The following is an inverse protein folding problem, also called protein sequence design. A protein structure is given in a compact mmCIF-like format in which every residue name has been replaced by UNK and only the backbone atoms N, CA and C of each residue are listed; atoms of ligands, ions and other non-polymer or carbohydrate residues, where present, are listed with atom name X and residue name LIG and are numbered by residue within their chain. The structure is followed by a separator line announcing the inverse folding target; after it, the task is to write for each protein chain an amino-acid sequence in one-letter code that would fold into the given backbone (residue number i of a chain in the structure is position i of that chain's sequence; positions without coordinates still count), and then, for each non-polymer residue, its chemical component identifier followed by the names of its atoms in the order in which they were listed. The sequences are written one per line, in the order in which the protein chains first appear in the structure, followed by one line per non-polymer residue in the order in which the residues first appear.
data_IF_026920996001
#
_entry.id   IF_026920996001
#
_cell.length_a   1.000
_cell.length_b   1.000
_cell.length_c   1.000
_cell.angle_alpha   90.00
_cell.angle_beta   90.00
_cell.angle_gamma   90.00
#
_symmetry.space_group_name_H-M   'P 1'
#
loop_
_entity.id
_entity.type
_entity.pdbx_description
1 polymer ?
#
# COMPACT_ATOMS: atom_id res chain seq x y z
N UNK A 1 13.00 11.24 4.14
CA UNK A 1 11.66 10.59 4.01
C UNK A 1 10.74 11.15 2.97
N UNK A 2 9.89 10.25 2.71
CA UNK A 2 9.15 10.42 1.52
C UNK A 2 8.09 11.62 1.55
N UNK A 3 7.78 11.70 3.11
CA UNK A 3 6.93 13.23 3.43
C UNK A 3 7.74 14.38 2.71
N UNK A 4 8.56 14.52 2.46
CA UNK A 4 9.94 15.70 2.49
C UNK A 4 9.80 15.85 0.69
N UNK A 5 9.01 15.36 0.13
CA UNK A 5 9.37 14.88 -1.62
C UNK A 5 8.33 16.05 -2.10
N UNK A 6 7.48 16.57 -1.07
CA UNK A 6 6.56 17.49 -1.32
C UNK A 6 6.75 18.68 -1.12
N UNK A 7 6.26 19.72 -1.62
CA UNK A 7 6.42 21.25 -1.52
C UNK A 7 5.30 21.62 -1.39
N UNK A 8 4.68 22.20 -0.48
CA UNK A 8 5.11 22.21 1.02
C UNK A 8 5.04 20.94 1.30
N UNK A 9 5.65 20.33 2.41
CA UNK A 9 6.02 18.72 3.02
C UNK A 9 4.73 18.28 3.11
N UNK A 10 4.27 17.25 2.69
CA UNK A 10 3.24 16.49 2.70
C UNK A 10 2.78 16.18 4.23
N UNK A 11 1.89 16.78 4.95
CA UNK A 11 1.64 15.95 6.35
C UNK A 11 -0.05 15.89 6.58
N UNK A 12 -0.05 14.81 6.99
CA UNK A 12 -1.79 14.44 6.96
C UNK A 12 -1.89 14.15 8.66
N UNK A 13 -3.16 14.83 9.11
CA UNK A 13 -3.83 14.83 10.32
C UNK A 13 -3.96 12.90 10.79
N UNK A 14 -3.76 13.02 11.78
CA UNK A 14 -3.60 11.52 12.59
C UNK A 14 -5.08 11.09 12.19
N UNK A 15 -5.22 9.74 11.80
CA UNK A 15 -6.06 8.71 11.53
C UNK A 15 -7.40 8.88 12.75
N UNK A 16 -7.22 9.02 13.64
CA UNK A 16 -8.03 8.90 15.03
C UNK A 16 -8.87 10.58 14.85
N UNK A 17 -8.24 11.69 14.30
CA UNK A 17 -8.91 12.64 14.37
C UNK A 17 -9.99 13.10 13.30
N UNK A 18 -10.37 11.80 12.67
CA UNK A 18 -10.94 12.08 11.17
C UNK A 18 -12.01 11.15 11.35
N UNK A 19 -13.20 11.98 10.87
CA UNK A 19 -14.39 11.37 10.38
C UNK A 19 -14.16 9.94 9.48
N UNK A 20 -14.44 9.22 9.11
CA UNK A 20 -14.58 8.52 7.36
C UNK A 20 -14.80 8.93 6.60
N UNK A 21 -15.58 9.74 6.16
CA UNK A 21 -15.92 10.59 5.08
C UNK A 21 -14.57 11.53 4.39
N UNK A 22 -14.08 12.28 5.33
CA UNK A 22 -13.24 13.21 5.91
C UNK A 22 -11.78 12.36 5.40
N UNK A 23 -12.01 10.88 5.52
CA UNK A 23 -11.00 10.21 5.68
C UNK A 23 -9.93 9.81 4.39
N UNK A 24 -11.37 9.23 3.94
CA UNK A 24 -11.81 9.03 2.65
C UNK A 24 -11.10 9.87 1.40
N UNK A 25 -11.65 11.38 1.44
CA UNK A 25 -11.44 12.42 0.99
C UNK A 25 -9.88 12.58 0.68
N UNK A 26 -9.11 12.76 1.84
CA UNK A 26 -7.62 12.53 2.21
C UNK A 26 -7.14 11.67 1.75
N UNK A 27 -7.56 10.51 1.95
CA UNK A 27 -6.67 9.44 1.23
C UNK A 27 -6.58 9.40 0.04
N UNK A 28 -7.66 9.54 -0.98
CA UNK A 28 -7.94 10.06 -2.42
C UNK A 28 -6.50 10.96 -3.45
N UNK A 29 -6.98 12.16 -2.28
CA UNK A 29 -5.49 12.85 -2.57
C UNK A 29 -4.68 12.51 -2.32
N UNK A 30 -4.18 12.11 -1.38
CA UNK A 30 -2.90 11.33 -1.10
C UNK A 30 -2.31 10.92 -1.59
N UNK A 31 -2.95 10.06 -2.24
CA UNK A 31 -2.87 8.58 -3.15
C UNK A 31 -2.14 9.51 -4.62
N UNK A 32 -3.29 10.11 -5.06
CA UNK A 32 -2.63 11.09 -5.99
C UNK A 32 -1.79 11.51 -5.91
N UNK A 33 -1.53 12.37 -5.03
CA UNK A 33 -0.17 13.27 -4.51
C UNK A 33 0.85 12.30 -4.69
N UNK A 34 1.00 11.15 -4.10
CA UNK A 34 1.97 9.81 -4.29
C UNK A 34 2.50 9.44 -5.64
N UNK A 35 1.26 9.43 -6.34
CA UNK A 35 1.43 9.08 -7.54
C UNK A 35 2.08 10.25 -8.83
N UNK A 36 1.71 11.04 -8.56
CA UNK A 36 2.20 12.60 -9.01
C UNK A 36 4.13 12.34 -8.37
N UNK A 37 4.43 12.00 -7.35
CA UNK A 37 5.82 11.90 -6.82
C UNK A 37 6.56 10.48 -7.57
N UNK A 38 5.77 9.64 -8.67
CA UNK A 38 5.95 8.38 -9.25
C UNK A 38 5.96 7.41 -7.87
N UNK A 39 5.08 7.24 -7.17
CA UNK A 39 5.16 6.44 -5.97
C UNK A 39 3.49 5.71 -6.31
N UNK A 40 3.94 4.45 -6.64
CA UNK A 40 2.74 3.68 -6.84
C UNK A 40 1.96 2.29 -5.44
N UNK A 41 1.21 2.61 -4.90
CA UNK A 41 0.91 1.39 -3.82
C UNK A 41 -0.09 0.19 -4.56
N UNK A 42 0.56 -0.97 -4.56
CA UNK A 42 0.46 -2.17 -4.76
C UNK A 42 -0.43 -3.24 -3.77
N UNK A 43 -0.88 -4.30 -4.03
CA UNK A 43 -1.83 -4.59 -3.04
C UNK A 43 -2.70 -4.53 -1.97
N UNK A 44 -3.41 -3.21 -1.91
CA UNK A 44 -4.20 -2.47 -1.21
C UNK A 44 -5.23 -2.51 -0.51
N UNK A 45 -5.72 -4.11 -1.81
CA UNK A 45 -7.68 -3.90 -1.67
C UNK A 45 -8.40 -4.70 -0.24
N UNK A 46 -6.99 -5.33 0.46
CA UNK A 46 -7.55 -5.99 1.71
C UNK A 46 -7.76 -4.84 3.04
N UNK A 47 -7.44 -3.54 2.72
CA UNK A 47 -7.34 -2.22 4.06
C UNK A 47 -8.75 -2.01 3.47
N UNK A 48 -9.33 -1.02 4.50
CA UNK A 48 -10.10 -0.23 5.00
C UNK A 48 -9.29 1.04 4.39
N UNK A 49 -9.91 2.02 4.01
CA UNK A 49 -9.26 3.37 4.27
C UNK A 49 -9.07 3.85 5.30
N UNK A 50 -8.96 3.71 6.18
CA UNK A 50 -8.94 4.12 7.72
C UNK A 50 -7.32 3.27 7.92
N UNK A 51 -7.54 2.25 7.55
CA UNK A 51 -6.18 1.21 7.53
C UNK A 51 -4.96 1.48 6.44
N UNK A 52 -5.40 1.67 4.83
CA UNK A 52 -4.56 2.48 4.12
C UNK A 52 -3.89 3.87 4.72
N UNK A 53 -5.15 4.58 5.04
CA UNK A 53 -4.41 5.66 5.27
C UNK A 53 -3.58 6.18 6.37
N UNK A 54 -3.91 4.86 7.73
CA UNK A 54 -3.06 5.01 8.62
C UNK A 54 -1.48 4.27 7.81
N UNK A 55 -1.30 3.63 6.77
CA UNK A 55 -0.11 2.67 6.66
C UNK A 55 0.44 3.92 5.96
N UNK A 56 -0.22 5.06 5.23
CA UNK A 56 0.51 5.85 4.54
C UNK A 56 1.53 6.80 5.39
N UNK A 57 0.14 7.42 6.48
CA UNK A 57 0.79 8.01 7.98
C UNK A 57 2.38 7.57 8.54
N UNK A 58 2.23 6.29 8.97
CA UNK A 58 3.14 5.69 9.77
C UNK A 58 4.61 5.33 8.99
N UNK A 59 3.92 4.33 8.21
CA UNK A 59 4.94 3.89 7.10
C UNK A 59 5.59 4.43 6.16
N UNK A 60 4.67 5.21 4.98
CA UNK A 60 5.16 5.32 3.61
C UNK A 60 5.68 6.57 3.96
N UNK A 61 5.16 7.75 4.45
CA UNK A 61 5.46 9.11 4.83
C UNK A 61 6.57 9.32 5.40
N UNK A 62 6.91 8.31 6.77
CA UNK A 62 8.04 8.53 7.34
C UNK A 62 9.49 7.93 6.62
N UNK A 63 8.97 6.76 5.94
CA UNK A 63 9.90 5.80 5.11
C UNK A 63 10.99 6.49 4.03
N UNK A 64 12.56 6.05 4.68
CA UNK A 64 13.35 7.09 3.81
C UNK A 64 14.26 6.26 2.92
N UNK A 65 12.96 6.50 1.72
CA UNK A 65 13.55 6.41 0.61
C UNK A 65 14.32 7.56 -0.42
N UNK A 66 15.35 6.91 -1.41
CA UNK A 66 16.10 7.60 -2.24
C UNK A 66 15.03 8.10 -3.28
N UNK A 67 14.94 9.14 -3.98
CA UNK A 67 14.41 9.58 -4.88
C UNK A 67 15.20 9.28 -5.81
N UNK A 68 14.79 8.52 -7.03
CA UNK A 68 15.51 8.70 -8.05
C UNK A 68 14.36 9.39 -9.16
N UNK A 69 15.60 10.66 -9.74
CA UNK A 69 14.94 11.19 -10.27
C UNK A 69 15.05 11.10 -12.05
N UNK A 70 14.81 9.63 -12.27
CA UNK A 70 14.82 9.16 -13.81
C UNK A 70 13.13 8.81 -13.92
N UNK A 71 13.15 9.75 -15.18
CA UNK A 71 11.93 9.79 -15.93
C UNK A 71 10.54 7.80 -16.01
N UNK A 72 11.17 7.59 -15.94
CA UNK A 72 11.00 5.73 -15.84
C UNK A 72 10.39 5.22 -14.68
N UNK A 73 11.33 5.19 -14.04
CA UNK A 73 10.99 4.45 -12.82
C UNK A 73 10.30 4.98 -11.85
N UNK A 74 9.14 3.93 -11.16
CA UNK A 74 7.97 4.27 -10.05
C UNK A 74 8.65 3.30 -8.74
N UNK A 75 8.66 4.12 -7.46
CA UNK A 75 8.70 3.27 -6.69
C UNK A 75 7.51 2.56 -6.55
N UNK A 76 7.18 1.69 -6.05
CA UNK A 76 6.08 0.24 -5.92
C UNK A 76 6.44 0.41 -4.25
N UNK A 77 5.50 0.08 -3.88
CA UNK A 77 5.13 0.13 -2.50
C UNK A 77 4.10 -1.03 -2.28
N UNK A 78 4.54 -1.82 -1.88
CA UNK A 78 3.92 -3.20 -1.54
C UNK A 78 3.27 -3.32 -0.12
N UNK A 79 1.82 -3.30 -0.24
CA UNK A 79 1.06 -3.36 1.10
C UNK A 79 0.63 -4.30 1.70
N UNK A 80 1.03 -5.48 1.01
CA UNK A 80 0.86 -6.68 1.73
C UNK A 80 2.03 -7.14 2.22
N UNK A 81 3.05 -6.81 2.09
CA UNK A 81 4.66 -7.43 3.03
C UNK A 81 4.56 -6.23 3.73
N UNK A 82 3.66 -5.68 4.25
CA UNK A 82 3.96 -4.93 5.38
C UNK A 82 4.32 -5.65 7.15
N UNK A 83 5.34 -6.15 7.01
CA UNK A 83 5.83 -7.10 8.11
C UNK A 83 6.52 -8.53 7.79
N UNK A 84 6.65 -9.30 8.36
CA UNK A 84 7.40 -10.26 8.57
C UNK A 84 5.86 -11.48 8.35
N UNK A 85 4.83 -10.91 7.81
CA UNK A 85 3.28 -12.15 7.62
C UNK A 85 3.27 -11.86 6.32
N UNK A 86 3.91 -13.19 5.53
CA UNK A 86 3.17 -13.50 4.42
C UNK A 86 1.84 -13.77 4.00
N UNK A 87 1.05 -14.10 5.26
CA UNK A 87 -0.41 -14.53 5.55
C UNK A 87 -1.21 -13.82 4.45
N UNK A 88 -1.17 -12.17 4.48
CA UNK A 88 -1.53 -11.66 3.63
C UNK A 88 -1.52 -11.62 2.78
N UNK A 89 -0.33 -11.74 1.76
CA UNK A 89 -0.49 -12.06 0.50
C UNK A 89 -0.77 -13.48 0.05
N UNK A 90 -0.88 -14.60 0.89
CA UNK A 90 -0.98 -15.80 0.52
C UNK A 90 -2.73 -15.93 0.74
N UNK A 91 -3.14 -14.76 1.38
CA UNK A 91 -5.01 -15.02 1.41
C UNK A 91 -5.67 -14.45 0.23
N UNK A 92 -5.37 -13.32 -0.06
CA UNK A 92 -5.64 -12.30 -0.73
C UNK A 92 -5.25 -11.83 -2.42
N UNK A 93 -3.57 -12.24 -2.65
CA UNK A 93 -3.15 -11.81 -3.46
C UNK A 93 -2.29 -13.58 -4.45
N UNK A 94 -1.87 -14.01 -3.59
CA UNK A 94 -1.15 -15.21 -3.77
C UNK A 94 -2.10 -16.08 -4.71
N UNK A 95 -1.57 -16.62 -6.25
CA UNK A 95 -1.51 -17.95 -7.01
C UNK A 95 -1.82 -18.91 -6.36
N UNK A 96 -2.59 -19.96 -6.92
CA UNK A 96 -2.79 -21.43 -6.63
C UNK A 96 -1.20 -22.03 -6.79
N UNK A 97 -0.45 -21.72 -7.59
CA UNK A 97 1.09 -22.15 -7.49
C UNK A 97 1.80 -21.96 -6.70
N UNK A 98 1.95 -20.17 -6.18
CA UNK A 98 2.85 -19.34 -5.46
C UNK A 98 2.48 -19.88 -3.90
N UNK A 99 1.24 -20.72 -3.34
CA UNK A 99 0.65 -20.96 -2.09
C UNK A 99 0.85 -22.19 -2.62
N UNK A 100 1.10 -23.39 -3.25
CA UNK A 100 1.92 -24.49 -3.44
C UNK A 100 3.41 -24.49 -3.29
N UNK A 101 3.71 -23.84 -3.90
CA UNK A 101 5.35 -23.52 -3.62
C UNK A 101 5.69 -22.79 -2.25
N UNK A 102 4.78 -22.64 -1.36
CA UNK A 102 4.92 -21.60 -0.06
C UNK A 102 4.70 -22.91 0.81
N UNK A 103 3.51 -23.86 0.37
CA UNK A 103 3.35 -24.95 1.67
C UNK A 103 4.68 -25.71 1.51
N UNK A 104 4.97 -26.19 -0.09
CA UNK A 104 6.61 -27.16 -0.31
C UNK A 104 7.39 -26.60 0.91
N UNK A 105 7.93 -25.49 0.67
CA UNK A 105 9.00 -24.48 1.09
C UNK A 105 9.03 -24.49 2.66
N UNK A 106 8.14 -23.98 3.09
CA UNK A 106 7.57 -24.06 4.23
C UNK A 106 7.02 -24.41 5.49
N UNK A 107 6.22 -25.76 4.99
CA UNK A 107 5.45 -26.60 5.26
C UNK A 107 4.33 -26.14 6.83
N UNK A 108 3.89 -24.84 6.42
CA UNK A 108 2.95 -24.25 7.21
C UNK A 108 1.67 -24.56 6.92
N UNK A 109 0.41 -24.45 7.88
CA UNK A 109 -0.83 -24.55 7.09
C UNK A 109 -1.27 -22.95 6.16
N UNK A 110 -1.92 -23.36 5.05
CA UNK A 110 -1.85 -22.09 4.12
C UNK A 110 -2.88 -21.27 4.83
N UNK A 111 -3.36 -20.33 4.80
CA UNK A 111 -4.80 -19.75 5.40
C UNK A 111 -5.70 -19.71 4.02
N UNK A 112 -7.01 -19.77 3.97
CA UNK A 112 -7.88 -19.98 3.31
C UNK A 112 -7.90 -18.28 2.27
N UNK A 113 -8.52 -19.04 1.27
CA UNK A 113 -8.10 -17.79 -0.29
C UNK A 113 -9.73 -17.17 0.09
N UNK A 114 -9.28 -15.67 0.21
CA UNK A 114 -10.71 -14.78 0.48
C UNK A 114 -10.47 -13.42 -1.25
N UNK A 115 -11.55 -13.10 -1.22
CA UNK A 115 -11.51 -12.13 -2.18
C UNK A 115 -11.20 -10.86 -1.16
N UNK A 116 -10.68 -9.53 -2.02
CA UNK A 116 -10.08 -8.47 -0.98
C UNK A 116 -11.47 -7.51 -0.63
N UNK A 117 -11.74 -7.14 0.24
CA UNK A 117 -13.10 -6.44 0.92
C UNK A 117 -13.24 -5.17 -0.03
N UNK A 118 -12.42 -4.35 -0.27
CA UNK A 118 -12.19 -2.88 -0.67
C UNK A 118 -11.47 -2.77 -1.98
N UNK A 119 -12.59 -3.45 -3.55
CA UNK A 119 -11.61 -3.13 -4.21
C UNK A 119 -11.57 -1.90 -4.89
N UNK A 120 -10.45 -1.43 -4.86
CA UNK A 120 -9.92 -0.34 -5.91
C UNK A 120 -9.57 -0.08 -6.88
N UNK A 121 -9.82 1.35 -7.30
CA UNK A 121 -8.97 1.30 -8.79
C UNK A 121 -8.22 3.00 -8.42
N UNK A 122 -6.75 2.57 -8.03
CA UNK A 122 -6.04 3.37 -7.65
C UNK A 122 -5.19 3.72 -8.86
N UNK A 123 -4.64 4.74 -9.41
CA UNK A 123 -3.22 5.24 -10.78
C UNK A 123 -2.23 4.33 -10.51
N UNK A 124 -2.27 3.71 -11.94
CA UNK A 124 -1.26 2.67 -11.91
C UNK A 124 -0.15 3.13 -12.77
N UNK A 125 0.81 2.24 -13.20
CA UNK A 125 1.89 2.92 -13.94
C UNK A 125 1.37 2.90 -15.37
N UNK A 126 1.27 4.07 -16.31
CA UNK A 126 1.00 3.94 -17.43
C UNK A 126 2.14 2.69 -18.53
N UNK A 127 1.34 1.37 -19.26
CA UNK A 127 1.77 0.31 -19.94
C UNK A 127 2.36 1.21 -21.28
#
# INVERSE_FOLDING_TARGET
PISRWFEPELRLPPPQTLDDERLHDLLWDTIQKLFDKRIVLEFTDHLSDRQLYSLIYRDILPSQEKKIDSSDRYLHWDCASLGEDMETWLRYYATEEERCDWSDEWGGPLPPTEVPPYPRQLPRRPL
#
